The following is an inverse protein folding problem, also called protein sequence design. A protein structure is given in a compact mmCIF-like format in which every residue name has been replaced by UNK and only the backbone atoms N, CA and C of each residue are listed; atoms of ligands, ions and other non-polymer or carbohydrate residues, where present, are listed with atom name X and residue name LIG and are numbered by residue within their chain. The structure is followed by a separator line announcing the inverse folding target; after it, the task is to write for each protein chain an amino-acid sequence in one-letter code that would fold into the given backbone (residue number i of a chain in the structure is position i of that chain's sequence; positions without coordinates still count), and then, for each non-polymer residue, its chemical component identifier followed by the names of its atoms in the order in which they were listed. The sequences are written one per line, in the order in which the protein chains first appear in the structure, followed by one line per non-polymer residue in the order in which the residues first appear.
data_IF_557874178235
#
_entry.id   IF_557874178235
#
_cell.length_a   1.000
_cell.length_b   1.000
_cell.length_c   1.000
_cell.angle_alpha   90.00
_cell.angle_beta   90.00
_cell.angle_gamma   90.00
#
_symmetry.space_group_name_H-M   'P 1'
#
loop_
_entity.id
_entity.type
_entity.pdbx_description
1 polymer ?
#
# COMPACT_ATOMS: atom_id res chain seq x y z
N UNK A 1 13.10 16.60 -19.37
CA UNK A 1 12.40 16.04 -18.68
C UNK A 1 12.81 15.78 -17.52
N UNK A 2 12.74 16.02 -16.11
CA UNK A 2 12.92 15.01 -14.63
C UNK A 2 12.17 13.51 -14.37
N UNK A 3 12.07 13.18 -13.87
CA UNK A 3 12.07 11.33 -12.90
C UNK A 3 10.70 11.65 -12.75
N UNK A 4 10.34 13.20 -12.37
CA UNK A 4 8.85 12.84 -12.02
C UNK A 4 7.69 13.29 -13.28
N UNK A 5 8.26 13.71 -13.96
CA UNK A 5 8.20 14.03 -15.72
C UNK A 5 7.74 12.62 -15.94
N UNK A 6 8.77 12.15 -16.11
CA UNK A 6 9.36 10.12 -16.89
C UNK A 6 7.53 9.54 -16.28
N UNK A 7 7.20 9.54 -15.18
CA UNK A 7 7.08 8.66 -14.75
C UNK A 7 5.21 9.07 -14.34
N UNK A 8 4.91 10.05 -14.52
CA UNK A 8 3.68 10.49 -14.83
C UNK A 8 3.32 9.94 -16.32
N UNK A 9 4.23 10.54 -17.57
CA UNK A 9 4.14 9.94 -18.81
C UNK A 9 4.13 8.21 -19.22
N UNK A 10 4.73 7.23 -17.90
CA UNK A 10 4.56 5.91 -17.68
C UNK A 10 3.05 5.63 -17.37
N UNK A 11 2.21 6.01 -16.81
CA UNK A 11 1.31 5.46 -15.79
C UNK A 11 0.42 5.26 -17.49
N UNK A 12 0.08 4.20 -17.28
CA UNK A 12 -1.01 3.26 -18.61
C UNK A 12 -2.31 3.27 -18.12
N UNK A 13 -3.13 3.08 -18.45
CA UNK A 13 -4.79 2.27 -18.37
C UNK A 13 -4.25 1.23 -17.94
N UNK A 14 -5.37 0.39 -16.98
CA UNK A 14 -5.56 -0.84 -16.86
C UNK A 14 -5.49 -1.68 -18.16
N UNK A 15 -5.31 -2.49 -18.23
CA UNK A 15 -5.46 -4.22 -19.92
C UNK A 15 -7.10 -3.93 -19.17
N UNK A 16 -7.51 -3.78 -20.64
CA UNK A 16 -9.10 -4.27 -20.72
C UNK A 16 -9.44 -5.50 -21.24
N UNK A 17 -8.26 -5.93 -22.26
CA UNK A 17 -8.57 -7.51 -22.56
C UNK A 17 -8.34 -8.25 -21.61
N UNK A 18 -7.03 -7.99 -20.99
CA UNK A 18 -6.94 -8.45 -19.47
C UNK A 18 -8.13 -8.79 -18.09
N UNK A 19 -8.64 -7.56 -18.11
CA UNK A 19 -10.14 -7.62 -17.71
C UNK A 19 -11.20 -8.61 -18.05
N UNK A 20 -11.41 -8.34 -19.46
CA UNK A 20 -12.56 -8.91 -20.20
C UNK A 20 -12.03 -10.53 -20.34
N UNK A 21 -10.81 -11.10 -19.95
CA UNK A 21 -10.72 -12.54 -19.90
C UNK A 21 -10.89 -12.89 -18.58
N UNK A 22 -10.40 -12.16 -17.82
CA UNK A 22 -10.65 -12.53 -16.12
C UNK A 22 -11.81 -12.76 -15.87
N UNK A 23 -13.04 -11.76 -16.31
CA UNK A 23 -14.45 -11.94 -16.18
C UNK A 23 -15.05 -12.81 -17.04
N UNK A 24 -14.72 -13.10 -18.30
CA UNK A 24 -14.76 -14.84 -18.83
C UNK A 24 -14.53 -15.77 -18.12
N UNK A 25 -13.62 -15.88 -17.89
CA UNK A 25 -12.83 -16.99 -16.86
C UNK A 25 -13.54 -17.23 -15.67
N UNK A 26 -13.73 -16.38 -14.47
CA UNK A 26 -14.36 -16.00 -13.36
C UNK A 26 -15.88 -16.55 -13.18
N UNK A 27 -16.40 -15.69 -14.67
CA UNK A 27 -17.76 -16.75 -14.72
C UNK A 27 -18.24 -18.27 -15.43
N UNK A 28 -16.63 -18.82 -16.04
CA UNK A 28 -16.80 -20.27 -16.27
C UNK A 28 -16.86 -21.04 -15.04
N UNK A 29 -16.49 -20.75 -13.74
CA UNK A 29 -15.98 -20.98 -12.50
C UNK A 29 -16.89 -21.85 -12.47
N UNK A 30 -17.14 -23.23 -11.37
CA UNK A 30 -18.82 -23.59 -10.62
C UNK A 30 -18.95 -22.71 -9.70
N UNK A 31 -19.87 -21.90 -9.93
CA UNK A 31 -20.65 -20.86 -8.70
C UNK A 31 -21.61 -20.14 -10.05
N UNK A 32 -22.70 -19.90 -8.88
CA UNK A 32 -23.58 -18.89 -9.42
C UNK A 32 -22.76 -17.82 -9.55
N UNK A 33 -23.54 -16.83 -10.81
CA UNK A 33 -22.61 -15.94 -11.58
C UNK A 33 -22.64 -15.01 -10.40
N UNK A 34 -21.51 -14.39 -10.25
CA UNK A 34 -21.57 -12.99 -8.80
C UNK A 34 -21.73 -13.13 -7.85
N UNK A 35 -22.01 -14.52 -7.42
CA UNK A 35 -21.80 -14.84 -5.81
C UNK A 35 -20.78 -14.70 -5.03
N UNK A 36 -19.77 -14.56 -5.59
CA UNK A 36 -18.19 -14.02 -4.91
C UNK A 36 -18.28 -12.63 -4.80
N UNK A 37 -19.36 -11.61 -5.17
CA UNK A 37 -19.21 -10.25 -5.67
C UNK A 37 -17.92 -9.74 -5.64
N UNK A 38 -17.45 -8.28 -4.23
CA UNK A 38 -16.59 -7.81 -4.36
C UNK A 38 -15.24 -8.38 -4.83
N UNK A 39 -14.42 -9.84 -4.83
CA UNK A 39 -13.83 -10.48 -4.83
C UNK A 39 -13.94 -11.10 -6.37
N UNK A 40 -14.75 -10.87 -7.10
CA UNK A 40 -14.63 -10.92 -8.64
C UNK A 40 -14.50 -9.89 -9.17
N UNK A 41 -14.58 -8.87 -8.76
CA UNK A 41 -14.34 -7.29 -9.03
C UNK A 41 -13.00 -6.96 -9.09
N UNK A 42 -12.12 -7.76 -7.84
CA UNK A 42 -11.22 -7.32 -7.17
C UNK A 42 -9.97 -7.85 -8.16
N UNK A 43 -10.23 -9.22 -8.74
CA UNK A 43 -9.83 -10.34 -9.13
C UNK A 43 -9.56 -10.06 -10.66
N UNK A 44 -10.62 -9.39 -11.16
CA UNK A 44 -10.74 -8.52 -12.69
C UNK A 44 -9.98 -7.03 -12.84
N UNK A 45 -9.62 -6.41 -11.57
CA UNK A 45 -8.83 -4.97 -11.51
C UNK A 45 -7.54 -5.73 -11.49
N UNK A 46 -7.11 -6.73 -10.56
CA UNK A 46 -5.88 -7.01 -10.91
C UNK A 46 -5.30 -7.14 -11.82
N UNK A 47 -5.88 -8.20 -13.01
CA UNK A 47 -5.91 -8.60 -13.70
C UNK A 47 -5.44 -7.42 -14.64
N UNK A 48 -6.56 -6.35 -14.79
CA UNK A 48 -6.03 -5.61 -15.73
C UNK A 48 -4.92 -4.44 -15.24
N UNK A 49 -4.65 -4.32 -13.54
CA UNK A 49 -3.31 -3.78 -13.51
C UNK A 49 -2.40 -4.15 -14.30
N UNK A 50 -2.13 -5.87 -13.81
CA UNK A 50 -0.94 -6.92 -14.11
C UNK A 50 -0.52 -7.34 -15.56
N UNK A 51 -2.49 -6.96 -16.53
CA UNK A 51 -1.87 -7.21 -17.59
C UNK A 51 -2.51 -8.72 -18.31
N UNK A 52 -2.59 -9.45 -16.72
CA UNK A 52 -2.81 -10.89 -16.45
C UNK A 52 -3.99 -11.09 -16.12
N UNK A 53 -4.53 -12.33 -17.23
CA UNK A 53 -6.23 -12.81 -17.23
C UNK A 53 -6.17 -14.01 -15.79
N UNK A 54 -4.44 -14.06 -15.51
CA UNK A 54 -4.83 -15.58 -14.53
C UNK A 54 -3.39 -15.10 -14.01
N UNK A 55 -3.93 -13.74 -13.10
CA UNK A 55 -2.91 -13.34 -12.20
C UNK A 55 -2.81 -14.79 -10.96
N UNK A 56 -1.67 -14.97 -10.29
CA UNK A 56 -1.59 -16.40 -9.72
C UNK A 56 -1.81 -15.45 -8.43
N UNK A 57 -0.81 -16.09 -7.25
CA UNK A 57 -0.60 -15.56 -5.94
C UNK A 57 0.31 -14.19 -6.16
N UNK A 58 -0.54 -13.14 -5.37
CA UNK A 58 0.49 -11.47 -5.23
C UNK A 58 1.37 -12.18 -3.75
N UNK A 59 2.15 -13.00 -3.75
CA UNK A 59 3.40 -13.20 -3.31
C UNK A 59 4.32 -12.08 -2.66
N UNK A 60 4.29 -11.13 -3.14
CA UNK A 60 5.35 -10.09 -3.03
C UNK A 60 4.63 -8.80 -2.68
N UNK A 61 4.29 -7.96 -1.39
CA UNK A 61 3.62 -7.04 -0.94
C UNK A 61 4.31 -6.35 -0.08
N UNK A 62 4.32 -4.93 -0.19
CA UNK A 62 5.09 -3.95 0.94
C UNK A 62 3.99 -3.00 0.69
N UNK A 63 4.22 -2.52 2.32
CA UNK A 63 3.55 -1.65 2.93
C UNK A 63 4.74 -0.10 2.94
N UNK A 64 4.16 1.01 2.12
CA UNK A 64 5.58 2.45 2.56
C UNK A 64 4.57 3.11 3.47
N UNK A 65 5.12 3.19 4.54
CA UNK A 65 4.65 4.07 5.78
C UNK A 65 5.63 5.32 5.66
N UNK A 66 5.33 6.96 5.73
CA UNK A 66 6.12 7.66 5.18
C UNK A 66 5.71 8.54 6.24
N UNK A 67 6.71 8.90 6.65
CA UNK A 67 6.48 9.69 8.62
C UNK A 67 6.97 11.01 8.75
N UNK A 68 6.10 11.89 9.11
CA UNK A 68 6.72 13.61 9.22
C UNK A 68 6.11 14.13 10.22
N UNK A 69 6.15 15.17 10.83
CA UNK A 69 5.35 16.09 11.85
C UNK A 69 4.75 17.42 10.82
N UNK A 70 4.06 17.82 11.86
CA UNK A 70 2.93 18.93 10.35
C UNK A 70 3.19 20.53 11.38
N UNK A 71 3.73 21.55 11.28
CA UNK A 71 3.72 22.44 11.71
C UNK A 71 2.48 23.33 12.27
N UNK A 72 1.41 22.78 11.68
CA UNK A 72 -0.08 23.43 12.37
C UNK A 72 -0.20 22.69 13.60
N UNK A 73 0.93 21.86 13.96
CA UNK A 73 0.73 21.08 15.17
C UNK A 73 0.62 22.66 16.37
N UNK A 74 1.41 23.63 16.35
CA UNK A 74 1.38 24.83 16.90
C UNK A 74 -0.07 25.22 17.08
N UNK A 75 -0.78 25.58 16.17
CA UNK A 75 -2.15 25.55 16.10
C UNK A 75 -3.18 24.96 17.68
N UNK A 76 -2.04 23.66 17.76
CA UNK A 76 -3.15 23.02 19.32
C UNK A 76 -4.48 21.80 18.78
N UNK A 77 -4.25 21.87 17.06
CA UNK A 77 -5.30 20.84 16.57
C UNK A 77 -4.93 19.65 16.49
N UNK A 78 -3.83 19.15 17.00
CA UNK A 78 -4.09 17.32 17.39
C UNK A 78 -4.12 17.25 18.57
N UNK A 79 -4.83 15.51 18.71
CA UNK A 79 -5.13 15.03 19.45
C UNK A 79 -4.02 14.18 20.46
N UNK A 80 -2.55 14.63 20.32
CA UNK A 80 -1.79 13.48 20.56
C UNK A 80 -0.43 14.46 21.15
N UNK A 81 0.17 14.65 21.63
CA UNK A 81 1.64 15.14 21.69
C UNK A 81 2.65 15.09 20.42
N UNK A 82 3.27 15.85 20.16
CA UNK A 82 3.90 16.07 18.48
C UNK A 82 5.15 14.72 18.82
N UNK A 83 5.64 14.55 20.03
CA UNK A 83 7.00 13.36 19.81
C UNK A 83 6.31 12.19 19.57
N UNK A 84 5.10 11.63 19.63
CA UNK A 84 4.34 10.71 19.20
C UNK A 84 4.78 9.97 18.03
N UNK A 85 5.21 10.95 17.09
CA UNK A 85 6.18 10.44 15.44
C UNK A 85 6.95 9.80 15.78
N UNK A 86 7.73 10.49 16.47
CA UNK A 86 9.13 10.00 16.75
C UNK A 86 8.83 8.06 17.88
N UNK A 87 7.85 8.59 18.32
CA UNK A 87 8.43 7.26 19.50
C UNK A 87 7.29 6.25 18.60
N UNK A 88 6.42 6.24 17.44
CA UNK A 88 5.89 5.56 16.69
C UNK A 88 6.64 4.99 15.53
N UNK A 89 7.77 5.57 15.05
CA UNK A 89 8.68 5.63 14.42
C UNK A 89 9.62 4.61 14.79
N UNK A 90 9.84 4.49 16.29
CA UNK A 90 10.67 3.92 16.61
C UNK A 90 9.52 2.25 16.81
N UNK A 91 8.61 2.30 17.80
CA UNK A 91 7.97 1.26 17.34
C UNK A 91 7.40 0.37 16.41
N UNK A 92 7.58 0.87 15.46
CA UNK A 92 7.36 0.57 14.02
C UNK A 92 8.68 -0.07 13.40
N UNK A 93 9.61 0.70 13.98
CA UNK A 93 10.97 -0.08 13.14
C UNK A 93 11.69 -1.58 14.61
N UNK A 94 11.14 -1.08 15.30
CA UNK A 94 10.99 -2.84 16.47
C UNK A 94 10.53 -3.58 15.99
N UNK A 95 9.17 -3.68 15.14
CA UNK A 95 8.26 -4.33 14.62
C UNK A 95 6.79 -4.44 15.74
N UNK A 96 6.69 -3.83 16.88
CA UNK A 96 6.00 -3.93 17.55
C UNK A 96 4.69 -2.89 17.02
N UNK A 97 4.40 -1.76 16.12
CA UNK A 97 2.90 -1.35 16.40
C UNK A 97 2.01 -2.92 15.65
N UNK A 98 1.10 -2.22 15.89
CA UNK A 98 -0.60 -2.86 15.48
C UNK A 98 -0.38 -2.90 13.95
N UNK A 99 0.06 -2.21 13.28
CA UNK A 99 0.36 -1.88 11.71
C UNK A 99 1.31 -3.02 10.85
N UNK A 100 2.42 -3.06 11.99
CA UNK A 100 4.14 -4.37 11.75
C UNK A 100 3.64 -5.54 12.14
N UNK A 101 2.69 -5.38 12.69
CA UNK A 101 2.02 -6.69 13.59
C UNK A 101 0.96 -7.17 12.55
N UNK A 102 0.12 -6.74 12.16
CA UNK A 102 -1.04 -6.67 10.99
C UNK A 102 -0.39 -6.75 9.74
N UNK A 103 1.17 -6.36 8.94
CA UNK A 103 1.53 -6.70 7.95
C UNK A 103 2.63 -7.81 8.08
N UNK A 104 3.18 -8.05 9.19
CA UNK A 104 3.59 -9.84 9.70
C UNK A 104 2.62 -10.55 9.42
N UNK A 105 0.92 -10.92 9.90
CA UNK A 105 0.23 -11.75 9.87
C UNK A 105 -0.54 -11.41 8.12
N UNK A 106 -0.63 -10.61 7.58
CA UNK A 106 -0.96 -10.60 6.12
C UNK A 106 0.58 -11.22 5.54
N UNK A 107 1.38 -11.19 5.78
CA UNK A 107 2.80 -11.96 5.26
C UNK A 107 3.31 -10.61 4.10
N UNK A 108 3.26 -9.29 4.37
CA UNK A 108 3.46 -8.07 3.81
C UNK A 108 4.90 -8.14 4.62
N UNK A 109 5.97 -7.28 3.70
CA UNK A 109 6.90 -6.45 3.81
C UNK A 109 6.32 -4.99 4.39
N UNK A 110 7.63 -4.68 4.99
CA UNK A 110 7.51 -2.82 5.42
C UNK A 110 8.47 -1.94 5.10
N UNK A 111 8.46 -1.02 4.70
CA UNK A 111 9.02 -0.33 4.47
C UNK A 111 8.69 1.51 5.56
N UNK A 112 9.30 1.96 5.77
CA UNK A 112 9.60 2.81 7.12
C UNK A 112 10.26 4.38 6.06
N UNK A 113 9.91 5.58 5.80
CA UNK A 113 10.36 6.25 5.57
C UNK A 113 10.42 7.25 6.10
N UNK A 114 11.49 8.10 6.85
CA UNK A 114 11.13 9.61 7.20
C UNK A 114 10.92 10.80 5.92
N UNK A 115 10.13 11.29 6.15
CA UNK A 115 10.01 12.55 4.76
C UNK A 115 9.90 14.12 5.25
N UNK A 116 9.93 14.22 6.99
CA UNK A 116 9.68 14.85 8.21
C UNK A 116 9.65 14.82 9.12
N UNK A 117 9.76 13.87 9.94
CA UNK A 117 9.99 14.11 11.40
C UNK A 117 10.50 15.18 12.26
N UNK A 118 9.99 16.04 13.07
CA UNK A 118 10.63 16.85 13.82
C UNK A 118 11.37 16.25 14.67
N UNK A 119 12.50 16.36 14.73
CA UNK A 119 13.94 15.36 15.28
C UNK A 119 15.20 15.19 14.55
N UNK A 120 15.88 15.72 15.38
CA UNK A 120 17.88 15.38 14.95
C UNK A 120 18.07 14.36 15.33
N UNK A 121 17.64 13.29 16.30
CA UNK A 121 17.76 11.97 16.16
C UNK A 121 17.78 10.79 14.92
N UNK A 122 18.88 10.23 14.79
CA UNK A 122 18.83 9.48 13.77
C UNK A 122 17.55 8.13 14.14
N UNK A 123 16.75 7.67 13.57
CA UNK A 123 16.01 6.93 13.66
C UNK A 123 15.99 5.08 12.93
N UNK A 124 16.93 4.59 13.58
CA UNK A 124 17.54 3.45 12.86
C UNK A 124 16.43 2.31 12.46
N UNK A 125 16.39 2.13 11.29
CA UNK A 125 15.25 1.39 10.28
C UNK A 125 14.18 1.54 9.86
N UNK A 126 14.51 3.34 9.40
CA UNK A 126 13.89 3.90 8.39
C UNK A 126 14.47 4.50 7.56
N UNK A 127 14.09 4.93 5.87
CA UNK A 127 14.82 5.27 5.00
C UNK A 127 14.62 6.77 5.06
#
# INVERSE_FOLDING_TARGET
MNRYEQIIRSIQPADSHARQEAASYIDSLIKPMGSLGRLETLAIDIAGITGNARTGSLKKRTIIVMCSDNGVYEERVASAPQDVTVLMAHVMAKGKSGMTVLAKEAGSDYILVDVGINTDEKLPGLL
#
